data_IF_402302734729
#
_entry.id   IF_402302734729
#
_cell.length_a   1.000
_cell.length_b   1.000
_cell.length_c   1.000
_cell.angle_alpha   90.00
_cell.angle_beta   90.00
_cell.angle_gamma   90.00
#
_symmetry.space_group_name_H-M   'P 1'
#
loop_
_entity.id
_entity.type
_entity.pdbx_description
1 polymer ?
#
# COMPACT_ATOMS: atom_id res chain seq x y z
N UNK A 1 -0.21 -19.16 -7.43
CA UNK A 1 -1.11 -19.00 -6.08
C UNK A 1 -2.02 -17.31 -6.77
N UNK A 2 -2.96 -16.55 -5.78
CA UNK A 2 -3.78 -15.90 -6.42
C UNK A 2 -3.73 -14.99 -5.42
N UNK A 3 -2.88 -14.02 -5.43
CA UNK A 3 -2.88 -13.04 -4.55
C UNK A 3 -4.03 -11.74 -3.98
N UNK A 4 -5.13 -12.40 -4.52
CA UNK A 4 -6.84 -11.78 -4.18
C UNK A 4 -7.31 -12.90 -3.85
N UNK A 5 -8.41 -13.45 -3.30
CA UNK A 5 -9.68 -13.83 -3.22
C UNK A 5 -10.58 -13.84 -3.97
N UNK A 6 -11.04 -13.16 -4.64
CA UNK A 6 -11.58 -12.63 -5.93
C UNK A 6 -10.93 -12.58 -6.97
N UNK A 7 -12.26 -12.58 -7.97
CA UNK A 7 -11.39 -12.23 -9.63
C UNK A 7 -11.02 -11.11 -10.02
N UNK A 8 -9.98 -10.80 -11.13
CA UNK A 8 -9.57 -9.22 -11.08
C UNK A 8 -10.48 -8.40 -11.43
N UNK A 9 -12.21 -8.88 -12.67
CA UNK A 9 -13.23 -8.22 -12.44
C UNK A 9 -13.82 -8.04 -11.64
N UNK A 10 -13.85 -8.86 -10.67
CA UNK A 10 -14.23 -8.16 -8.95
C UNK A 10 -13.55 -7.15 -8.47
N UNK A 11 -12.35 -7.27 -8.78
CA UNK A 11 -11.32 -6.02 -8.00
C UNK A 11 -11.70 -5.21 -8.53
N UNK A 12 -11.64 -4.76 -9.80
CA UNK A 12 -12.08 -3.82 -10.60
C UNK A 12 -13.35 -3.62 -10.55
N UNK A 13 -14.25 -3.78 -10.16
CA UNK A 13 -15.34 -3.06 -10.23
C UNK A 13 -15.52 -2.83 -8.24
N UNK A 14 -14.60 -3.49 -7.65
CA UNK A 14 -14.91 -2.62 -6.19
C UNK A 14 -13.94 -1.46 -6.18
N UNK A 15 -12.89 -1.51 -6.99
CA UNK A 15 -12.09 -0.02 -6.90
C UNK A 15 -12.88 0.77 -7.29
N UNK A 16 -13.36 0.47 -8.14
CA UNK A 16 -14.16 1.72 -9.09
C UNK A 16 -15.17 2.35 -8.48
N UNK A 17 -16.14 1.40 -7.79
CA UNK A 17 -16.56 2.04 -6.87
C UNK A 17 -16.61 2.64 -5.33
N UNK A 18 -15.09 2.24 -4.59
CA UNK A 18 -14.60 2.77 -3.49
C UNK A 18 -13.87 4.26 -4.17
N UNK A 19 -13.56 3.69 -5.30
CA UNK A 19 -12.48 5.23 -5.74
C UNK A 19 -13.61 6.98 -5.72
N UNK A 20 -14.89 6.36 -6.00
CA UNK A 20 -15.67 7.65 -6.09
C UNK A 20 -16.10 7.66 -4.47
N UNK A 21 -15.89 6.79 -3.85
CA UNK A 21 -16.38 7.28 -2.14
C UNK A 21 -15.36 8.09 -1.71
N UNK A 22 -14.24 7.60 -1.74
CA UNK A 22 -12.82 8.59 -1.74
C UNK A 22 -12.68 9.85 -1.98
N UNK A 23 -13.05 9.93 -3.42
CA UNK A 23 -13.02 11.27 -4.24
C UNK A 23 -14.05 12.26 -3.17
N UNK A 24 -14.83 12.00 -2.57
CA UNK A 24 -15.77 13.06 -2.14
C UNK A 24 -15.59 13.17 -0.52
N UNK A 25 -14.80 12.29 0.19
CA UNK A 25 -14.75 12.15 1.30
C UNK A 25 -13.53 13.49 1.67
N UNK A 26 -13.98 14.49 2.86
CA UNK A 26 -13.23 15.34 3.04
C UNK A 26 -11.76 15.12 3.43
N UNK A 27 -10.65 16.58 3.17
CA UNK A 27 -8.98 15.98 3.78
C UNK A 27 -9.09 15.44 4.97
N UNK A 28 -9.93 15.73 6.11
CA UNK A 28 -9.65 15.46 7.42
C UNK A 28 -9.75 13.41 7.56
N UNK A 29 -10.51 13.22 6.55
CA UNK A 29 -11.36 12.09 6.63
C UNK A 29 -10.10 10.92 5.87
N UNK A 30 -9.36 11.40 4.78
CA UNK A 30 -8.36 10.91 4.48
C UNK A 30 -7.26 10.70 5.43
N UNK A 31 -6.63 12.05 5.30
CA UNK A 31 -5.51 12.10 6.78
C UNK A 31 -5.81 11.94 7.98
N UNK A 32 -6.89 11.03 8.79
CA UNK A 32 -6.88 10.05 9.51
C UNK A 32 -6.93 8.62 9.22
N UNK A 33 -7.83 8.41 7.92
CA UNK A 33 -7.09 6.96 7.41
C UNK A 33 -5.42 6.63 7.23
N UNK A 34 -4.94 7.67 6.54
CA UNK A 34 -3.44 7.83 6.78
C UNK A 34 -2.84 7.50 7.66
N UNK A 35 -3.43 8.10 8.91
CA UNK A 35 -2.50 7.90 9.95
C UNK A 35 -2.83 6.64 10.90
N UNK A 36 -4.20 6.02 10.69
CA UNK A 36 -4.71 4.71 10.90
C UNK A 36 -3.78 3.85 10.26
N UNK A 37 -3.51 3.95 9.04
CA UNK A 37 -2.72 2.51 7.98
C UNK A 37 -1.07 3.25 8.92
N UNK A 38 -0.83 3.39 8.96
CA UNK A 38 0.63 4.45 9.63
C UNK A 38 0.76 3.26 10.80
N UNK A 39 -0.15 3.36 11.60
CA UNK A 39 -0.30 2.96 13.04
C UNK A 39 -0.55 1.25 13.11
N UNK A 40 -1.20 0.76 12.10
CA UNK A 40 -1.67 -0.66 11.91
C UNK A 40 -0.29 -0.96 11.54
N UNK A 41 0.58 -0.41 10.62
CA UNK A 41 1.78 -1.22 10.11
C UNK A 41 2.61 -1.17 10.57
N UNK A 42 3.13 -0.20 11.60
CA UNK A 42 3.61 0.32 12.55
C UNK A 42 3.83 -0.77 13.76
N UNK A 43 2.17 -1.14 14.17
CA UNK A 43 2.03 -2.38 15.13
C UNK A 43 2.16 -3.77 14.59
N UNK A 44 2.33 -4.11 13.21
CA UNK A 44 2.51 -5.01 12.50
C UNK A 44 3.73 -5.29 12.04
N UNK A 45 5.11 -4.17 12.39
CA UNK A 45 6.06 -4.82 11.97
C UNK A 45 6.73 -5.91 11.85
N UNK A 46 6.77 -6.31 12.83
CA UNK A 46 7.59 -7.82 13.49
C UNK A 46 7.03 -9.08 12.73
N UNK A 47 5.79 -8.94 12.61
CA UNK A 47 4.77 -9.69 11.45
C UNK A 47 5.45 -9.33 9.94
N UNK A 48 5.23 -8.39 9.53
CA UNK A 48 5.64 -8.53 7.96
C UNK A 48 6.99 -8.32 7.46
N UNK A 49 8.20 -7.74 8.43
CA UNK A 49 9.99 -8.40 8.58
C UNK A 49 9.86 -9.64 8.41
N UNK A 50 9.02 -10.51 9.36
CA UNK A 50 9.23 -11.87 9.43
C UNK A 50 8.49 -12.20 8.18
N UNK A 51 7.51 -11.91 7.83
CA UNK A 51 7.11 -12.38 5.82
C UNK A 51 7.95 -11.88 4.90
N UNK A 52 8.66 -10.56 4.66
CA UNK A 52 9.36 -10.28 3.85
C UNK A 52 10.49 -11.15 3.88
N UNK A 53 11.16 -12.13 5.04
CA UNK A 53 12.64 -12.51 4.88
C UNK A 53 11.91 -13.75 4.67
N UNK A 54 10.65 -14.23 5.15
CA UNK A 54 10.53 -15.42 4.19
C UNK A 54 10.54 -15.33 1.94
N UNK A 55 10.32 -14.36 1.71
CA UNK A 55 10.57 -13.91 0.35
C UNK A 55 11.59 -13.59 0.17
N UNK A 56 12.34 -13.18 1.02
CA UNK A 56 13.97 -12.98 0.59
C UNK A 56 14.73 -13.86 0.37
N UNK A 57 14.42 -15.14 1.31
CA UNK A 57 14.88 -16.63 0.84
C UNK A 57 14.35 -17.03 -0.40
N UNK A 58 13.42 -17.09 -0.73
CA UNK A 58 12.86 -17.78 -1.88
C UNK A 58 13.27 -17.44 -3.30
N UNK A 59 13.73 -15.43 -2.92
CA UNK A 59 14.32 -14.46 -3.65
C UNK A 59 15.45 -15.14 -4.11
N UNK A 60 16.09 -15.61 -2.81
CA UNK A 60 17.47 -15.84 -2.77
C UNK A 60 17.65 -16.75 -4.00
N UNK A 61 16.96 -18.34 -3.52
CA UNK A 61 17.46 -19.07 -3.95
C UNK A 61 16.85 -19.52 -5.59
N UNK A 62 15.86 -18.71 -6.49
CA UNK A 62 15.49 -18.32 -7.31
C UNK A 62 16.02 -17.52 -8.29
N UNK A 63 17.54 -16.28 -7.40
CA UNK A 63 18.59 -16.04 -8.00
C UNK A 63 19.61 -16.50 -8.15
N UNK A 64 19.72 -17.39 -7.03
CA UNK A 64 20.72 -18.51 -7.29
C UNK A 64 20.77 -19.45 -8.80
N UNK A 65 19.41 -20.07 -8.80
CA UNK A 65 19.10 -20.30 -10.34
C UNK A 65 18.85 -19.88 -11.65
N UNK A 66 19.23 -18.54 -10.85
CA UNK A 66 19.53 -17.59 -12.79
C UNK A 66 17.85 -17.07 -12.61
N UNK A 67 16.99 -17.45 -12.37
CA UNK A 67 15.36 -17.26 -12.30
C UNK A 67 15.27 -15.80 -12.31
N UNK A 68 15.58 -14.96 -11.25
CA UNK A 68 16.10 -13.91 -10.84
C UNK A 68 17.10 -13.10 -10.91
N UNK A 69 17.23 -11.58 -11.29
CA UNK A 69 18.52 -10.61 -11.13
C UNK A 69 18.68 -10.38 -9.35
N UNK A 70 19.87 -10.14 -9.35
CA UNK A 70 20.32 -9.93 -7.58
C UNK A 70 19.83 -8.68 -7.61
N UNK A 71 19.59 -7.64 -8.11
CA UNK A 71 18.95 -6.72 -8.02
C UNK A 71 17.72 -6.18 -7.32
N UNK A 72 16.85 -7.53 -8.04
CA UNK A 72 15.50 -7.95 -6.91
C UNK A 72 15.92 -7.83 -5.73
N UNK A 73 16.39 -8.52 -4.99
CA UNK A 73 16.68 -8.40 -3.78
C UNK A 73 17.10 -7.13 -3.21
N UNK A 74 17.93 -6.91 -3.37
CA UNK A 74 17.76 -4.60 -2.98
C UNK A 74 16.68 -4.58 -2.98
N UNK A 75 15.65 -4.89 -3.81
CA UNK A 75 14.16 -3.67 -3.83
C UNK A 75 13.27 -4.85 -3.04
N UNK A 76 13.61 -5.44 -2.76
CA UNK A 76 12.36 -6.54 -1.80
C UNK A 76 12.58 -6.61 -0.49
N UNK A 77 14.23 -6.49 0.05
CA UNK A 77 14.56 -6.53 1.38
C UNK A 77 14.10 -5.26 1.67
N UNK A 78 12.83 -5.23 2.65
CA UNK A 78 12.18 -4.38 3.66
C UNK A 78 12.93 -4.18 5.18
N UNK A 79 13.85 -5.12 5.64
CA UNK A 79 14.82 -5.13 6.49
C UNK A 79 15.87 -4.46 6.45
N UNK A 80 16.32 -3.51 5.69
CA UNK A 80 17.73 -2.95 5.69
C UNK A 80 17.26 -1.52 6.36
N UNK A 81 18.45 -1.34 6.94
CA UNK A 81 18.65 0.02 8.00
C UNK A 81 18.27 1.36 7.32
N UNK A 82 17.00 2.16 7.93
CA UNK A 82 16.30 3.40 7.16
C UNK A 82 15.17 2.72 6.39
N UNK A 83 14.95 1.63 5.66
CA UNK A 83 13.81 1.64 4.43
C UNK A 83 12.63 1.20 5.22
N UNK A 84 12.44 0.95 6.30
CA UNK A 84 11.26 0.61 7.53
C UNK A 84 10.71 1.46 7.67
N UNK A 85 11.65 2.42 8.25
CA UNK A 85 11.15 3.94 8.38
C UNK A 85 10.78 4.71 7.67
N UNK A 86 11.52 5.15 6.85
CA UNK A 86 11.48 6.22 5.31
C UNK A 86 10.04 5.64 4.93
N UNK A 87 9.77 4.53 4.74
CA UNK A 87 8.14 3.77 4.11
C UNK A 87 7.12 4.16 5.39
N UNK A 88 7.54 3.73 6.51
CA UNK A 88 6.20 4.57 7.16
C UNK A 88 5.92 6.37 6.94
N UNK A 89 7.82 6.80 7.44
CA UNK A 89 7.62 8.20 7.11
C UNK A 89 6.76 8.89 6.31
N UNK A 90 6.93 8.08 4.71
CA UNK A 90 6.45 8.81 3.86
C UNK A 90 5.13 8.66 3.52
N UNK A 91 4.25 8.12 4.34
CA UNK A 91 2.81 7.94 4.61
C UNK A 91 2.52 9.17 5.34
N UNK A 92 3.11 9.56 6.16
CA UNK A 92 3.07 10.92 7.40
C UNK A 92 3.11 12.47 6.10
N UNK A 93 4.20 11.78 5.82
CA UNK A 93 4.84 12.97 4.51
C UNK A 93 3.68 12.98 3.47
N UNK A 94 3.06 11.99 2.97
CA UNK A 94 1.73 12.50 2.31
C UNK A 94 0.29 13.30 2.91
N UNK A 95 0.14 12.80 4.24
CA UNK A 95 -0.97 13.12 5.36
C UNK A 95 -0.31 14.34 4.93
N UNK A 96 0.80 15.50 5.18
CA UNK A 96 1.03 16.53 6.10
C UNK A 96 1.12 17.14 4.60
N UNK A 97 1.07 16.77 3.38
CA UNK A 97 0.72 17.81 1.97
C UNK A 97 -1.16 18.49 1.73
N UNK A 98 -0.74 18.97 1.42
CA UNK A 98 -2.04 19.98 0.82
C UNK A 98 -2.39 19.50 0.51
N UNK A 99 -3.77 19.94 0.06
CA UNK A 99 -4.67 18.85 -0.50
C UNK A 99 -5.04 19.10 -1.93
N UNK A 100 -4.44 18.34 -2.67
CA UNK A 100 -4.40 18.38 -4.79
C UNK A 100 -5.25 19.36 -4.71
N UNK A 101 -6.79 19.04 -4.45
CA UNK A 101 -7.71 20.30 -5.37
C UNK A 101 -7.39 21.53 -4.98
N UNK A 102 -6.79 21.95 -4.00
CA UNK A 102 -7.01 23.48 -3.85
C UNK A 102 -6.17 23.83 -4.80
N UNK A 103 -4.97 22.80 -5.69
CA UNK A 103 -3.94 23.24 -6.69
C UNK A 103 -4.45 23.19 -7.52
N UNK A 104 -5.69 23.07 -8.10
CA UNK A 104 -6.27 22.39 -9.19
C UNK A 104 -7.21 23.75 -10.12
N UNK A 105 -6.28 24.90 -9.66
CA UNK A 105 -6.90 26.12 -11.08
C UNK A 105 -6.49 26.21 -11.80
N UNK A 106 -5.27 25.48 -12.16
CA UNK A 106 -5.03 25.67 -13.55
C UNK A 106 -5.21 24.51 -14.22
N UNK A 107 -5.64 23.40 -15.06
CA UNK A 107 -6.49 22.58 -15.82
C UNK A 107 -5.10 21.38 -16.17
N UNK A 108 -5.19 20.26 -15.74
CA UNK A 108 -5.72 18.71 -16.59
C UNK A 108 -5.57 17.72 -15.31
N UNK A 109 -6.98 17.09 -15.69
CA UNK A 109 -6.67 15.99 -14.60
C UNK A 109 -5.82 14.77 -14.54
N UNK A 110 -5.76 14.38 -13.45
CA UNK A 110 -4.39 13.74 -12.67
C UNK A 110 -4.88 11.83 -12.25
N UNK A 111 -3.98 11.38 -13.25
CA UNK A 111 -4.38 9.92 -13.51
C UNK A 111 -3.85 9.46 -12.21
N UNK A 112 -3.60 10.15 -11.50
CA UNK A 112 -2.23 9.53 -9.88
C UNK A 112 -3.89 9.39 -8.93
N UNK A 113 -5.15 10.11 -8.71
CA UNK A 113 -5.94 9.60 -7.50
C UNK A 113 -6.26 8.39 -7.63
N UNK A 114 -6.47 7.44 -8.88
CA UNK A 114 -6.42 6.06 -9.07
C UNK A 114 -5.40 4.99 -8.77
N UNK A 115 -4.37 5.53 -8.34
CA UNK A 115 -3.42 4.33 -7.87
C UNK A 115 -3.18 4.44 -6.18
N UNK A 116 -3.74 5.61 -5.56
CA UNK A 116 -3.49 5.82 -3.87
C UNK A 116 -5.25 4.79 -3.55
N UNK A 117 -6.25 5.25 -4.69
CA UNK A 117 -7.38 4.40 -4.24
C UNK A 117 -7.57 2.79 -4.37
N UNK A 118 -6.38 2.44 -5.08
CA UNK A 118 -5.68 0.73 -5.09
C UNK A 118 -5.18 -0.05 -3.94
N UNK A 119 -4.49 1.06 -3.13
CA UNK A 119 -4.45 0.56 -1.25
C UNK A 119 -5.28 0.43 -0.66
N UNK A 120 -5.83 1.33 -0.27
CA UNK A 120 -7.06 2.17 0.27
C UNK A 120 -8.37 0.58 0.25
N UNK A 121 -8.27 0.34 -0.67
CA UNK A 121 -9.20 -0.81 -1.03
C UNK A 121 -8.92 -1.96 -0.11
N UNK A 122 -7.88 -2.52 -0.57
CA UNK A 122 -6.54 -3.90 -0.34
C UNK A 122 -6.73 -4.06 1.48
N UNK A 123 -6.36 -2.87 1.79
CA UNK A 123 -6.23 -2.63 3.31
C UNK A 123 -7.80 -2.87 3.87
N UNK A 124 -8.99 -2.50 3.58
CA UNK A 124 -9.79 -2.53 3.95
C UNK A 124 -10.86 -4.29 4.34
N UNK A 125 -10.42 -4.73 2.98
CA UNK A 125 -10.63 -5.92 2.77
C UNK A 125 -10.36 -7.03 3.76
N UNK A 126 -8.72 -6.52 3.69
CA UNK A 126 -7.70 -7.30 4.77
C UNK A 126 -8.13 -7.13 6.52
N UNK A 127 -8.20 -5.87 6.82
CA UNK A 127 -8.94 -5.44 8.34
C UNK A 127 -9.67 -5.85 8.82
N UNK A 128 -10.79 -6.37 8.14
CA UNK A 128 -12.16 -6.36 8.48
C UNK A 128 -12.72 -8.20 8.68
N UNK A 129 -11.74 -8.60 7.93
CA UNK A 129 -11.95 -10.35 7.84
C UNK A 129 -10.50 -10.75 8.71
N UNK A 130 -9.89 -10.21 10.00
CA UNK A 130 -9.11 -11.04 10.83
C UNK A 130 -9.75 -10.17 12.17
N UNK A 131 -11.05 -9.92 12.17
CA UNK A 131 -11.96 -9.28 13.49
C UNK A 131 -12.76 -10.58 13.77
N UNK A 132 -12.98 -11.60 13.43
CA UNK A 132 -14.21 -12.73 13.53
C UNK A 132 -12.97 -14.08 14.03
N UNK A 133 -13.15 -14.63 15.29
CA UNK A 133 -12.60 -15.25 15.55
C UNK A 133 -12.93 -16.74 15.14
#
# INVERSE_FOLDING_TARGET
MSITSSSPLEVAKAASISSKDLAILPPEARNHALTAIHGALLSAKDTILAANAKDLEAATTAAADGQLSRSILKRLDLGRKGKWKDMLQGILDVRDLDDPEILHHSGRGNSSLLLAAFHLVMFNQTCLRTADP
#
